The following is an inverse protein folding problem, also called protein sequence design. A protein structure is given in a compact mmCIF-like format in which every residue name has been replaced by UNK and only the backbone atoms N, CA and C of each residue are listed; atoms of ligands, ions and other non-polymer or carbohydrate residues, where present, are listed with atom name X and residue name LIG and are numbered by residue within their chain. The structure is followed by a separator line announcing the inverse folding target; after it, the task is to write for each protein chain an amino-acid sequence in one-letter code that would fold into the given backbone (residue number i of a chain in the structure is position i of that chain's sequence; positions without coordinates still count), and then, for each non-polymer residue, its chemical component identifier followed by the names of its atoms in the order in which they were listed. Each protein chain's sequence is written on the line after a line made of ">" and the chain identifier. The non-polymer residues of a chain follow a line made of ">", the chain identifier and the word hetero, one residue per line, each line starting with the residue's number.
data_IF_970384393779
#
_entry.id   IF_970384393779
#
_cell.length_a   1.000
_cell.length_b   1.000
_cell.length_c   1.000
_cell.angle_alpha   90.00
_cell.angle_beta   90.00
_cell.angle_gamma   90.00
#
_symmetry.space_group_name_H-M   'P 1'
#
loop_
_entity.id
_entity.type
_entity.pdbx_description
1 polymer ?
#
# COMPACT_ATOMS: atom_id res chain seq x y z
N UNK A 1 -13.18 -39.14 76.82
CA UNK A 1 -14.01 -40.00 75.89
C UNK A 1 -14.76 -39.39 74.91
N UNK A 2 -15.28 -39.46 73.99
CA UNK A 2 -15.54 -39.19 73.29
C UNK A 2 -15.42 -38.87 71.54
N UNK A 3 -16.94 -39.88 70.98
CA UNK A 3 -16.05 -40.55 69.42
C UNK A 3 -15.71 -39.42 68.69
N UNK A 4 -15.13 -39.57 67.30
CA UNK A 4 -14.37 -39.50 66.28
C UNK A 4 -15.91 -39.85 64.90
N UNK A 5 -16.35 -39.14 64.44
CA UNK A 5 -17.39 -39.31 63.38
C UNK A 5 -17.24 -38.30 61.97
N UNK A 6 -16.72 -38.99 60.85
CA UNK A 6 -16.70 -38.72 58.87
C UNK A 6 -16.87 -37.76 58.59
N UNK A 7 -16.18 -37.04 57.95
CA UNK A 7 -15.99 -36.39 56.53
C UNK A 7 -17.53 -36.93 55.90
N UNK A 8 -18.13 -35.14 55.31
CA UNK A 8 -18.48 -35.54 54.06
C UNK A 8 -17.89 -35.24 53.19
N UNK A 9 -17.08 -35.21 52.36
CA UNK A 9 -16.80 -34.41 51.13
C UNK A 9 -17.92 -34.17 50.23
N UNK A 10 -18.04 -32.81 50.41
CA UNK A 10 -18.90 -32.43 49.25
C UNK A 10 -17.83 -32.18 47.98
N UNK A 11 -17.49 -32.80 46.77
CA UNK A 11 -17.18 -32.56 45.72
C UNK A 11 -18.18 -31.05 45.15
N UNK A 12 -17.66 -30.19 45.23
CA UNK A 12 -17.91 -28.51 43.84
C UNK A 12 -17.50 -28.56 42.81
N UNK A 13 -17.83 -29.25 41.98
CA UNK A 13 -17.48 -28.72 40.45
C UNK A 13 -18.19 -27.99 40.53
N UNK A 14 -17.46 -26.70 39.97
CA UNK A 14 -17.09 -24.92 39.65
C UNK A 14 -16.56 -25.50 38.26
N UNK A 15 -17.76 -25.37 37.30
CA UNK A 15 -17.21 -24.93 35.53
C UNK A 15 -16.56 -23.86 35.76
N UNK A 16 -15.64 -23.71 34.70
CA UNK A 16 -15.22 -22.26 34.32
C UNK A 16 -15.54 -22.30 33.31
N UNK A 17 -17.03 -21.52 32.67
CA UNK A 17 -17.17 -21.20 31.16
C UNK A 17 -16.35 -19.64 30.95
N UNK A 18 -15.13 -20.47 30.53
CA UNK A 18 -14.19 -19.71 29.83
C UNK A 18 -14.82 -18.68 28.46
N UNK A 19 -15.69 -17.74 28.15
CA UNK A 19 -16.08 -17.13 26.91
C UNK A 19 -15.05 -16.35 26.46
N UNK A 20 -14.34 -16.93 25.27
CA UNK A 20 -13.71 -16.49 24.47
C UNK A 20 -14.00 -15.01 23.92
N UNK A 21 -13.52 -14.10 24.70
CA UNK A 21 -13.87 -12.83 24.01
C UNK A 21 -13.14 -12.33 22.75
N UNK A 22 -13.30 -12.80 21.67
CA UNK A 22 -12.24 -12.56 20.28
C UNK A 22 -11.82 -11.05 20.35
N UNK A 23 -10.74 -10.20 20.67
CA UNK A 23 -10.72 -9.45 20.70
C UNK A 23 -10.89 -8.24 19.25
N UNK A 24 -12.28 -7.57 19.26
CA UNK A 24 -12.23 -7.24 17.89
C UNK A 24 -10.99 -5.83 17.54
N UNK A 25 -10.94 -6.30 16.74
CA UNK A 25 -9.41 -5.54 16.73
C UNK A 25 -10.52 -4.15 16.18
N UNK A 26 -9.98 -3.17 16.99
CA UNK A 26 -10.27 -1.78 16.10
C UNK A 26 -9.19 -1.74 14.82
N UNK A 27 -9.78 -1.67 13.82
CA UNK A 27 -9.00 -1.70 12.91
C UNK A 27 -8.61 -0.16 12.76
N UNK A 28 -7.09 0.12 12.71
CA UNK A 28 -6.56 1.35 12.54
C UNK A 28 -7.32 2.16 11.61
N UNK A 29 -8.27 2.71 10.65
CA UNK A 29 -8.77 3.54 10.24
C UNK A 29 -10.13 3.30 9.92
N UNK A 30 -10.70 2.34 10.10
CA UNK A 30 -12.09 1.72 10.08
C UNK A 30 -13.07 2.82 10.95
N UNK A 31 -14.20 3.91 10.20
CA UNK A 31 -15.18 4.21 11.16
C UNK A 31 -16.41 3.70 10.41
N UNK A 32 -17.26 2.55 11.31
CA UNK A 32 -18.21 2.28 10.49
C UNK A 32 -19.79 3.22 10.91
N UNK A 33 -19.83 4.05 11.75
CA UNK A 33 -20.35 4.94 12.37
C UNK A 33 -20.48 6.29 11.32
N UNK A 34 -19.20 6.67 11.01
CA UNK A 34 -19.38 7.07 9.46
C UNK A 34 -19.13 6.78 8.44
N UNK A 35 -19.23 5.60 7.88
CA UNK A 35 -18.82 4.83 6.91
C UNK A 35 -17.73 5.34 6.14
N UNK A 36 -16.74 5.45 7.26
CA UNK A 36 -15.75 5.86 5.73
C UNK A 36 -14.10 4.81 6.30
N UNK A 37 -13.46 4.84 6.20
CA UNK A 37 -11.98 3.94 6.11
C UNK A 37 -10.92 5.35 6.00
N UNK A 38 -9.88 5.74 6.41
CA UNK A 38 -8.91 6.24 6.56
C UNK A 38 -7.66 5.47 6.53
N UNK A 39 -7.35 5.61 5.09
CA UNK A 39 -5.67 5.23 5.54
C UNK A 39 -5.06 5.74 5.50
N UNK A 40 -3.64 5.62 6.85
CA UNK A 40 -2.54 6.36 6.71
C UNK A 40 -1.47 6.44 6.10
N UNK A 41 -0.85 7.44 5.69
CA UNK A 41 0.58 7.63 4.92
C UNK A 41 1.37 6.00 5.06
N UNK A 42 1.86 5.77 6.17
CA UNK A 42 2.54 4.67 6.86
C UNK A 42 2.28 3.55 6.33
N UNK A 43 0.94 3.33 6.39
CA UNK A 43 0.15 2.22 5.88
C UNK A 43 0.06 2.04 4.52
N UNK A 44 -0.41 3.24 3.81
CA UNK A 44 -0.29 3.31 1.99
C UNK A 44 1.70 3.19 1.45
N UNK A 45 2.59 3.61 2.36
CA UNK A 45 4.07 3.26 2.21
C UNK A 45 4.25 1.66 2.22
N UNK A 46 3.82 0.90 3.39
CA UNK A 46 4.02 -0.31 3.53
C UNK A 46 3.34 -0.97 2.81
N UNK A 47 2.28 -0.71 2.41
CA UNK A 47 1.47 -1.36 1.23
C UNK A 47 2.42 -1.42 -0.47
N UNK A 48 2.75 -0.29 -0.72
CA UNK A 48 3.78 -0.03 -1.74
C UNK A 48 4.94 -0.85 -1.73
N UNK A 49 5.65 -0.58 -0.64
CA UNK A 49 6.80 -0.90 -0.01
C UNK A 49 7.20 -2.34 -0.81
N UNK A 50 6.15 -3.28 -0.38
CA UNK A 50 5.96 -4.70 -0.70
C UNK A 50 6.48 -5.34 -2.50
N UNK A 51 5.97 -3.74 -3.78
CA UNK A 51 5.95 -4.61 -4.57
C UNK A 51 7.35 -3.98 -5.25
N UNK A 52 7.90 -3.32 -4.15
CA UNK A 52 9.66 -3.12 -4.55
C UNK A 52 10.51 -4.30 -4.27
N UNK A 53 11.72 -4.27 -5.27
CA UNK A 53 12.12 -3.66 -6.25
C UNK A 53 11.62 -3.35 -7.36
N UNK A 54 11.32 -2.66 -8.58
CA UNK A 54 10.24 -3.05 -9.74
C UNK A 54 11.55 -3.01 -10.75
N UNK A 55 11.54 -3.91 -11.92
CA UNK A 55 12.15 -3.53 -12.86
C UNK A 55 11.84 -4.27 -14.22
N UNK A 56 11.86 -3.31 -15.22
CA UNK A 56 11.15 -3.95 -16.59
C UNK A 56 12.62 -3.89 -17.79
N UNK A 57 12.79 -4.44 -18.49
CA UNK A 57 13.51 -4.63 -19.31
C UNK A 57 13.01 -4.40 -20.52
N UNK A 58 13.70 -3.80 -21.43
CA UNK A 58 13.11 -3.01 -22.84
C UNK A 58 13.64 -3.65 -24.06
N UNK A 59 13.33 -4.59 -25.21
CA UNK A 59 13.65 -5.50 -26.23
C UNK A 59 15.64 -5.70 -25.92
N UNK A 60 15.72 -6.38 -24.55
CA UNK A 60 17.24 -6.69 -24.37
C UNK A 60 18.00 -5.34 -24.26
N UNK A 61 17.78 -4.07 -24.21
CA UNK A 61 18.77 -2.64 -25.12
C UNK A 61 18.90 -2.05 -23.95
N UNK A 62 17.92 -2.12 -22.88
CA UNK A 62 18.09 -1.39 -21.88
C UNK A 62 16.99 -1.92 -20.50
N UNK A 63 17.14 -2.00 -19.53
CA UNK A 63 16.56 -2.07 -18.34
C UNK A 63 16.54 -0.98 -17.21
N UNK A 64 15.08 -0.17 -16.61
CA UNK A 64 14.61 0.77 -15.81
C UNK A 64 14.31 -0.02 -14.69
N UNK A 65 15.32 0.13 -13.54
CA UNK A 65 14.91 -0.18 -11.93
C UNK A 65 14.32 0.67 -11.55
N UNK A 66 13.31 0.67 -10.48
CA UNK A 66 12.75 1.25 -9.27
C UNK A 66 13.12 1.00 -8.04
N UNK A 67 13.73 2.04 -7.20
CA UNK A 67 13.99 1.51 -5.32
C UNK A 67 13.87 2.44 -4.81
N UNK A 68 13.52 1.84 -3.20
CA UNK A 68 13.58 2.96 -2.27
C UNK A 68 11.70 3.88 -2.88
N UNK A 69 10.61 3.23 -2.35
CA UNK A 69 9.55 4.13 -2.82
C UNK A 69 9.25 5.16 -1.88
N UNK A 70 8.72 6.17 -1.81
CA UNK A 70 8.21 7.28 -1.15
C UNK A 70 7.11 7.75 -1.22
N UNK A 71 6.40 7.60 -0.68
CA UNK A 71 4.99 8.52 -0.79
C UNK A 71 4.51 9.61 -0.30
N UNK A 72 3.77 10.51 -0.81
CA UNK A 72 3.45 11.70 -0.43
C UNK A 72 1.74 11.64 -1.18
N UNK A 73 1.64 12.59 -0.19
CA UNK A 73 -0.13 13.53 -0.55
C UNK A 73 -0.23 14.77 -1.31
N UNK A 74 -1.00 14.43 -2.34
CA UNK A 74 -1.41 16.15 -2.90
C UNK A 74 -3.05 16.53 -3.02
N UNK A 75 -3.80 16.42 -2.08
CA UNK A 75 -4.91 17.01 -1.72
C UNK A 75 -5.47 17.74 -2.82
N UNK A 76 -4.52 18.72 -3.04
CA UNK A 76 -5.05 19.56 -3.93
C UNK A 76 -5.44 19.00 -5.31
N UNK A 77 -4.62 18.06 -5.96
CA UNK A 77 -4.88 17.62 -7.35
C UNK A 77 -5.64 16.35 -6.89
N UNK A 78 -6.17 15.75 -5.48
CA UNK A 78 -6.42 14.62 -5.56
C UNK A 78 -5.75 13.09 -5.62
N UNK A 79 -4.49 13.52 -5.43
CA UNK A 79 -3.53 12.43 -6.06
C UNK A 79 -2.50 12.22 -4.78
N UNK A 80 -1.76 10.78 -5.10
CA UNK A 80 -0.58 10.41 -5.01
C UNK A 80 0.70 11.03 -5.31
N UNK A 81 2.02 11.21 -4.44
CA UNK A 81 2.97 11.73 -4.87
C UNK A 81 4.07 10.35 -5.14
N UNK A 82 4.85 10.13 -5.42
CA UNK A 82 5.60 8.44 -5.58
C UNK A 82 7.16 9.28 -5.70
N UNK A 83 8.09 9.24 -4.81
CA UNK A 83 9.46 9.23 -5.52
C UNK A 83 10.28 8.07 -5.03
N UNK A 84 11.17 7.74 -6.16
CA UNK A 84 11.66 6.51 -6.14
C UNK A 84 13.41 6.84 -6.52
N UNK A 85 13.80 5.71 -6.12
CA UNK A 85 15.13 5.52 -6.75
C UNK A 85 15.17 4.56 -8.11
N UNK A 86 15.73 5.62 -8.84
CA UNK A 86 15.45 5.11 -10.39
C UNK A 86 17.23 4.49 -10.96
N UNK A 87 17.49 3.45 -11.54
CA UNK A 87 18.16 3.32 -12.53
C UNK A 87 18.19 2.85 -13.66
N UNK A 88 18.82 2.98 -14.66
CA UNK A 88 18.82 2.92 -16.16
C UNK A 88 20.26 1.80 -16.80
N UNK A 89 20.14 0.73 -16.34
CA UNK A 89 21.12 -0.47 -17.12
C UNK A 89 21.51 -0.53 -18.93
N UNK A 90 22.42 -0.56 -19.40
CA UNK A 90 22.26 -1.20 -20.98
C UNK A 90 23.06 -2.05 -20.82
N UNK A 91 23.40 -3.24 -21.83
CA UNK A 91 24.60 -3.31 -22.58
C UNK A 91 25.65 -2.24 -23.18
N UNK A 92 25.20 -1.44 -23.75
CA UNK A 92 25.76 -0.39 -24.81
C UNK A 92 26.13 0.71 -24.21
N UNK A 93 25.99 1.13 -22.61
CA UNK A 93 26.66 1.85 -21.80
C UNK A 93 27.93 1.47 -21.67
N UNK A 94 29.03 2.66 -21.35
CA UNK A 94 30.32 2.21 -20.74
C UNK A 94 30.18 1.88 -19.17
N UNK A 95 28.86 2.00 -18.48
CA UNK A 95 29.25 1.53 -17.24
C UNK A 95 27.95 0.77 -16.69
N UNK A 96 27.77 0.18 -15.99
CA UNK A 96 26.84 -0.86 -15.62
C UNK A 96 25.41 -0.65 -15.37
N UNK A 97 24.84 0.75 -14.73
CA UNK A 97 23.75 1.50 -14.59
C UNK A 97 23.96 3.43 -14.64
N UNK A 98 23.22 3.88 -15.22
CA UNK A 98 23.08 5.26 -14.37
C UNK A 98 22.11 5.32 -14.02
N UNK A 99 22.44 5.96 -13.18
CA UNK A 99 21.50 6.17 -11.44
C UNK A 99 20.71 7.56 -11.74
N UNK A 100 19.13 7.88 -11.09
CA UNK A 100 18.80 8.83 -11.20
C UNK A 100 17.43 9.04 -10.34
N UNK A 101 16.86 10.22 -9.92
CA UNK A 101 15.46 9.68 -9.29
C UNK A 101 14.30 10.05 -9.86
N UNK A 102 13.26 9.24 -9.95
CA UNK A 102 12.06 9.79 -10.80
C UNK A 102 10.73 10.14 -9.58
N UNK A 103 9.93 11.62 -9.89
CA UNK A 103 9.36 11.64 -8.87
C UNK A 103 7.81 11.45 -9.60
N UNK A 104 6.88 10.74 -9.53
CA UNK A 104 5.59 10.47 -10.44
C UNK A 104 4.67 10.56 -9.35
N UNK A 105 3.58 11.54 -10.49
CA UNK A 105 1.99 11.89 -9.17
C UNK A 105 0.99 10.64 -10.04
N UNK A 106 -0.01 9.94 -9.53
CA UNK A 106 -1.24 9.01 -9.33
C UNK A 106 -2.44 9.20 -8.80
N UNK A 107 -3.33 9.29 -9.93
CA UNK A 107 -4.90 9.31 -9.35
C UNK A 107 -4.94 7.86 -8.35
N UNK A 108 -5.66 7.50 -7.94
CA UNK A 108 -6.15 6.27 -7.08
C UNK A 108 -7.19 5.58 -7.58
N UNK A 109 -7.44 4.57 -7.84
CA UNK A 109 -8.73 3.51 -8.22
C UNK A 109 -9.23 2.69 -7.08
N UNK A 110 -9.87 2.15 -7.38
CA UNK A 110 -10.81 1.22 -6.71
C UNK A 110 -10.80 -0.35 -7.73
N UNK A 111 -9.92 -1.67 -7.31
CA UNK A 111 -10.06 -2.54 -8.39
C UNK A 111 -11.51 -3.57 -7.35
N UNK A 112 -12.77 -3.77 -7.80
CA UNK A 112 -13.48 -4.48 -7.40
C UNK A 112 -13.16 -5.86 -7.00
N UNK A 113 -12.42 -6.40 -8.39
CA UNK A 113 -12.08 -7.98 -8.08
C UNK A 113 -11.30 -8.22 -7.50
N UNK A 114 -10.06 -7.81 -7.27
CA UNK A 114 -9.37 -7.84 -6.32
C UNK A 114 -8.75 -7.14 -4.51
N UNK A 115 -10.45 -6.14 -4.61
CA UNK A 115 -10.73 -5.40 -3.24
C UNK A 115 -9.55 -4.64 -3.18
N UNK A 116 -8.85 -3.98 -4.38
CA UNK A 116 -7.57 -3.68 -3.41
C UNK A 116 -7.76 -1.66 -4.47
N UNK A 117 -7.13 -1.08 -3.20
CA UNK A 117 -6.84 0.17 -3.70
C UNK A 117 -5.54 0.44 -4.76
N UNK A 118 -5.31 1.04 -5.81
CA UNK A 118 -4.70 1.03 -7.18
C UNK A 118 -3.62 2.34 -7.24
N UNK A 119 -2.57 2.39 -7.42
CA UNK A 119 -2.24 3.45 -8.68
C UNK A 119 -2.82 3.30 -10.05
N UNK A 120 -3.56 4.73 -10.42
CA UNK A 120 -3.84 4.78 -11.33
C UNK A 120 -3.39 6.23 -12.54
N UNK A 121 -3.34 5.89 -13.41
CA UNK A 121 -3.10 6.86 -14.38
C UNK A 121 -1.62 7.60 -13.95
N UNK A 122 -0.52 6.83 -13.75
CA UNK A 122 0.90 7.80 -12.83
C UNK A 122 1.36 8.43 -13.91
N UNK A 123 1.94 9.63 -13.99
CA UNK A 123 2.21 10.35 -14.89
C UNK A 123 3.91 11.10 -14.10
N UNK A 124 4.75 10.82 -14.81
CA UNK A 124 5.92 11.19 -14.45
C UNK A 124 6.52 12.68 -14.26
N UNK A 125 6.35 13.26 -13.09
CA UNK A 125 6.54 14.73 -13.03
C UNK A 125 8.19 15.49 -12.98
N UNK A 126 9.09 14.69 -12.54
CA UNK A 126 10.37 15.16 -12.98
C UNK A 126 11.36 13.53 -12.85
N UNK A 127 12.23 13.82 -13.81
CA UNK A 127 13.17 12.59 -14.00
C UNK A 127 14.70 13.21 -13.65
N UNK A 128 15.71 12.97 -12.71
CA UNK A 128 16.62 13.48 -12.74
C UNK A 128 17.89 12.26 -13.08
N UNK A 129 19.15 12.41 -13.86
CA UNK A 129 19.80 11.27 -13.96
C UNK A 129 21.27 12.02 -13.54
N UNK A 130 22.20 11.22 -13.44
CA UNK A 130 23.61 11.46 -12.70
C UNK A 130 24.27 11.14 -13.81
N UNK A 131 24.84 11.72 -13.40
CA UNK A 131 26.52 11.69 -14.63
C UNK A 131 26.57 11.50 -15.91
N UNK A 132 25.52 11.83 -16.91
CA UNK A 132 24.78 12.37 -18.02
C UNK A 132 23.97 13.34 -18.23
N UNK A 133 24.92 14.05 -19.34
CA UNK A 133 24.15 15.44 -19.83
C UNK A 133 23.71 15.06 -20.98
N UNK A 134 23.49 16.25 -21.49
CA UNK A 134 22.74 17.20 -23.32
C UNK A 134 21.88 16.49 -23.65
N UNK A 135 22.03 15.76 -25.25
CA UNK A 135 20.51 15.16 -25.92
C UNK A 135 20.58 14.38 -25.16
N UNK A 136 21.64 12.92 -24.53
CA UNK A 136 21.03 11.80 -24.87
C UNK A 136 20.90 11.65 -23.38
N UNK A 137 21.34 12.33 -22.21
CA UNK A 137 20.49 12.66 -21.15
C UNK A 137 18.77 12.86 -21.25
N UNK A 138 18.52 13.74 -22.55
CA UNK A 138 16.92 13.99 -22.52
C UNK A 138 16.26 12.70 -22.76
N UNK A 139 16.73 12.09 -23.86
CA UNK A 139 16.36 11.26 -24.42
C UNK A 139 16.54 10.19 -23.32
N UNK A 140 16.66 9.16 -22.71
CA UNK A 140 17.28 8.49 -21.26
C UNK A 140 16.19 8.72 -20.52
N UNK A 141 15.93 10.53 -20.23
CA UNK A 141 14.90 10.73 -18.79
C UNK A 141 13.53 10.53 -19.57
N UNK A 142 13.50 10.74 -20.82
CA UNK A 142 11.96 10.31 -21.63
C UNK A 142 11.54 8.83 -22.02
N UNK A 143 12.61 7.99 -21.71
CA UNK A 143 12.34 6.61 -21.91
C UNK A 143 12.34 5.90 -20.28
N UNK A 144 13.36 6.84 -19.64
CA UNK A 144 12.77 6.61 -17.93
C UNK A 144 11.09 6.73 -17.65
N UNK A 145 11.13 7.89 -18.03
CA UNK A 145 9.98 8.47 -17.33
C UNK A 145 8.83 7.68 -17.75
N UNK A 146 8.77 7.49 -19.06
CA UNK A 146 7.71 6.20 -19.93
C UNK A 146 7.64 5.04 -18.73
N UNK A 147 8.68 4.20 -18.82
CA UNK A 147 8.80 2.85 -18.33
C UNK A 147 8.61 3.03 -16.71
N UNK A 148 9.13 4.10 -16.22
CA UNK A 148 8.37 4.41 -14.65
C UNK A 148 6.72 4.45 -14.40
N UNK A 149 6.16 5.32 -15.60
CA UNK A 149 4.89 4.97 -15.42
C UNK A 149 4.17 3.75 -16.05
N UNK A 150 4.86 3.27 -16.65
CA UNK A 150 4.20 1.95 -17.14
C UNK A 150 4.81 0.71 -15.74
N UNK A 151 5.64 0.54 -15.25
CA UNK A 151 5.82 0.18 -13.52
C UNK A 151 5.07 0.16 -12.65
N UNK A 152 4.79 1.73 -12.57
CA UNK A 152 4.06 1.80 -11.45
C UNK A 152 2.34 1.75 -11.84
N UNK A 153 1.85 1.61 -13.16
CA UNK A 153 0.59 1.66 -13.26
C UNK A 153 0.09 0.22 -12.37
N UNK A 154 -1.37 0.43 -11.90
CA UNK A 154 -1.91 -0.70 -11.64
C UNK A 154 -1.28 -1.54 -10.50
N UNK A 155 -0.26 -0.56 -9.46
CA UNK A 155 0.09 -0.98 -8.23
C UNK A 155 -0.18 -0.85 -7.37
N UNK A 156 -0.28 -1.83 -6.26
CA UNK A 156 -1.42 -2.38 -5.00
C UNK A 156 -1.19 -0.98 -4.19
N UNK A 157 -1.72 -0.41 -2.83
CA UNK A 157 -1.60 -0.09 -1.85
C UNK A 157 -1.75 -0.51 -1.17
N UNK A 158 -3.08 -0.80 -1.18
CA UNK A 158 -3.58 -1.73 -0.09
C UNK A 158 -4.80 -2.81 -0.60
N UNK A 159 -4.80 -3.91 -0.04
CA UNK A 159 -5.85 -4.50 -0.42
C UNK A 159 -7.04 -4.79 0.51
N UNK A 160 -7.98 -4.86 0.76
CA UNK A 160 -9.21 -5.02 1.59
C UNK A 160 -9.30 -6.39 1.65
N UNK A 161 -9.87 -6.93 3.29
CA UNK A 161 -10.12 -8.16 3.13
C UNK A 161 -11.49 -8.25 3.38
N UNK A 162 -12.10 -9.55 3.03
CA UNK A 162 -14.16 -9.60 2.64
C UNK A 162 -14.34 -8.99 4.39
N UNK A 163 -13.89 -9.57 5.26
CA UNK A 163 -14.45 -9.89 6.99
C UNK A 163 -13.97 -7.93 7.20
N UNK A 164 -13.22 -7.02 6.65
CA UNK A 164 -12.82 -5.75 6.85
C UNK A 164 -13.92 -5.16 6.71
N UNK A 165 -14.66 -5.57 5.44
CA UNK A 165 -15.76 -5.03 4.47
C UNK A 165 -17.05 -5.17 5.53
N UNK A 166 -17.27 -5.98 6.44
CA UNK A 166 -18.47 -6.86 6.52
C UNK A 166 -18.35 -6.58 8.49
N UNK A 167 -19.80 -5.96 8.36
CA UNK A 167 -20.21 -5.53 9.73
C UNK A 167 -21.13 -6.41 10.62
N UNK A 168 -21.47 -7.40 11.15
CA UNK A 168 -22.50 -8.08 11.70
C UNK A 168 -22.95 -8.78 10.22
N UNK A 169 -24.17 -8.18 9.68
CA UNK A 169 -24.34 -9.18 8.30
C UNK A 169 -24.93 -7.58 7.22
N UNK A 170 -23.85 -6.52 7.31
CA UNK A 170 -24.03 -5.56 6.49
C UNK A 170 -22.72 -5.63 5.80
N UNK A 171 -22.31 -5.96 4.55
CA UNK A 171 -21.43 -5.67 3.82
C UNK A 171 -21.31 -4.51 3.35
N UNK A 172 -19.73 -3.80 3.50
CA UNK A 172 -19.93 -2.09 2.72
C UNK A 172 -19.20 -2.45 1.67
N UNK A 173 -19.78 -1.45 0.07
CA UNK A 173 -18.86 -1.12 -0.85
C UNK A 173 -18.17 -0.29 -0.92
N UNK A 174 -16.96 -0.01 -1.53
CA UNK A 174 -15.94 1.09 -1.52
C UNK A 174 -16.58 1.87 -2.43
N UNK A 175 -16.93 3.07 -2.35
CA UNK A 175 -17.13 4.57 -2.54
C UNK A 175 -16.01 5.52 -3.29
N UNK A 176 -16.46 6.71 -2.61
CA UNK A 176 -15.14 7.64 -3.22
C UNK A 176 -14.04 7.75 -2.34
N UNK A 177 -13.03 7.86 -3.22
CA UNK A 177 -11.74 7.89 -2.66
C UNK A 177 -10.95 9.30 -2.64
N UNK A 178 -10.41 9.92 -1.39
CA UNK A 178 -10.32 10.99 -1.37
C UNK A 178 -8.89 11.26 -0.98
N UNK A 179 -8.08 11.91 -1.22
CA UNK A 179 -6.67 12.06 -0.69
C UNK A 179 -6.72 13.39 0.20
N UNK A 180 -6.36 13.15 1.25
CA UNK A 180 -6.41 14.33 1.80
C UNK A 180 -4.84 14.64 2.95
N UNK A 181 -4.51 15.79 3.38
CA UNK A 181 -3.13 16.50 3.93
C UNK A 181 -2.45 14.63 4.66
N UNK A 182 -3.18 14.54 5.52
CA UNK A 182 -2.88 13.02 6.68
C UNK A 182 -2.82 11.55 6.31
N UNK A 183 -3.50 11.68 4.94
CA UNK A 183 -3.94 9.91 4.80
C UNK A 183 -4.96 9.83 3.33
N UNK A 184 -5.70 8.86 3.32
CA UNK A 184 -6.81 8.86 2.58
C UNK A 184 -8.20 7.78 2.63
N UNK A 185 -8.95 9.04 2.73
CA UNK A 185 -10.03 8.85 3.23
C UNK A 185 -11.36 7.88 1.79
N UNK A 186 -11.77 6.88 2.24
CA UNK A 186 -12.07 5.79 1.41
C UNK A 186 -13.75 5.96 1.73
N UNK A 187 -14.89 6.08 1.64
CA UNK A 187 -16.08 5.85 1.47
C UNK A 187 -16.91 4.53 1.43
N UNK A 188 -17.25 4.54 2.80
CA UNK A 188 -17.88 2.76 2.42
C UNK A 188 -19.69 3.13 2.55
N UNK A 189 -20.15 2.42 1.67
CA UNK A 189 -21.78 2.21 1.18
C UNK A 189 -22.54 1.33 1.74
#
# INVERSE_FOLDING_TARGET
>A
MTPIERSRRRLLLQGTLAAALWPVAAQAGFNFFTSEYTASIAELQAGIEKHFPLAQRYADLFTVGLRDPQLGLDARSNRVALTATLSIASPLLLRDAIPGVVSVSSALKYDAPTRSLRLDQPKAERLSLRGIEGQDAQRLQQVGAVVAQELLRDQVLRTFKPEELTVGRKTYEIGAITVQDSGIRVQLN
#
